data_IF_305891704058
#
_entry.id   IF_305891704058
#
_cell.length_a   1.000
_cell.length_b   1.000
_cell.length_c   1.000
_cell.angle_alpha   90.00
_cell.angle_beta   90.00
_cell.angle_gamma   90.00
#
_symmetry.space_group_name_H-M   'P 1'
#
loop_
_entity.id
_entity.type
_entity.pdbx_description
1 polymer ?
#
# COMPACT_ATOMS: atom_id res chain seq x y z
N UNK A 1 -7.78 -30.32 37.33
CA UNK A 1 -8.59 -29.64 36.25
C UNK A 1 -9.51 -28.78 35.70
N UNK A 2 -10.43 -28.54 36.62
CA UNK A 2 -10.96 -27.43 36.38
C UNK A 2 -10.17 -25.91 36.09
N UNK A 3 -9.65 -25.63 37.20
CA UNK A 3 -8.48 -24.47 37.73
C UNK A 3 -7.67 -24.39 36.30
N UNK A 4 -7.21 -26.12 35.52
CA UNK A 4 -6.35 -25.35 33.95
C UNK A 4 -7.34 -25.08 32.90
N UNK A 5 -8.42 -25.49 33.22
CA UNK A 5 -9.30 -25.49 32.43
C UNK A 5 -9.70 -24.00 32.27
N UNK A 6 -9.88 -23.23 33.26
CA UNK A 6 -10.12 -21.36 33.29
C UNK A 6 -9.02 -20.95 33.00
N UNK A 7 -7.91 -21.41 33.17
CA UNK A 7 -6.87 -20.38 33.13
C UNK A 7 -6.59 -20.57 31.08
N UNK A 8 -6.66 -21.73 30.61
CA UNK A 8 -6.57 -22.00 29.33
C UNK A 8 -7.68 -20.73 28.87
N UNK A 9 -9.25 -21.14 29.42
CA UNK A 9 -9.71 -20.14 28.44
C UNK A 9 -9.83 -18.74 28.52
N UNK A 10 -9.15 -18.50 30.05
CA UNK A 10 -9.00 -16.65 30.42
C UNK A 10 -8.13 -16.63 29.33
N UNK A 11 -7.01 -17.30 29.10
CA UNK A 11 -5.94 -16.73 28.25
C UNK A 11 -5.95 -17.41 26.83
N UNK A 12 -7.04 -17.74 26.54
CA UNK A 12 -7.50 -17.86 25.10
C UNK A 12 -8.49 -16.98 24.91
N UNK A 13 -9.26 -16.23 25.84
CA UNK A 13 -9.89 -14.90 25.63
C UNK A 13 -9.27 -13.44 25.63
N UNK A 14 -7.59 -13.36 26.50
CA UNK A 14 -7.58 -12.67 26.32
C UNK A 14 -6.50 -12.21 25.24
N UNK A 15 -5.97 -13.31 24.68
CA UNK A 15 -5.10 -13.31 23.49
C UNK A 15 -5.92 -12.99 22.03
N UNK A 16 -7.20 -13.76 22.22
CA UNK A 16 -8.44 -12.87 21.27
C UNK A 16 -8.48 -11.48 21.39
N UNK A 17 -8.36 -11.12 22.18
CA UNK A 17 -8.64 -9.37 22.66
C UNK A 17 -7.70 -8.40 22.34
N UNK A 18 -6.75 -9.43 22.25
CA UNK A 18 -5.24 -8.35 21.75
C UNK A 18 -5.01 -8.75 20.97
N UNK A 19 -5.13 -9.66 20.24
CA UNK A 19 -5.53 -9.77 18.75
C UNK A 19 -6.25 -8.67 18.05
N UNK A 20 -7.85 -8.52 18.60
CA UNK A 20 -8.45 -7.65 17.89
C UNK A 20 -8.43 -6.49 18.01
N UNK A 21 -8.02 -5.61 19.47
CA UNK A 21 -7.14 -4.56 19.47
C UNK A 21 -6.18 -3.99 18.72
N UNK A 22 -4.89 -5.21 18.07
CA UNK A 22 -3.82 -4.71 17.18
C UNK A 22 -4.66 -4.89 15.62
N UNK A 23 -5.15 -5.58 15.46
CA UNK A 23 -6.04 -5.65 14.09
C UNK A 23 -6.84 -4.43 14.12
N UNK A 24 -7.27 -3.98 14.62
CA UNK A 24 -8.53 -2.73 14.93
C UNK A 24 -7.91 -1.72 14.82
N UNK A 25 -6.31 -1.55 15.89
CA UNK A 25 -5.56 -0.12 15.40
C UNK A 25 -4.90 -0.44 14.35
N UNK A 26 -4.37 -1.53 13.31
CA UNK A 26 -3.45 -1.31 12.11
C UNK A 26 -4.55 -0.69 11.11
N UNK A 27 -5.75 -1.54 10.99
CA UNK A 27 -7.30 -0.55 10.28
C UNK A 27 -7.27 0.49 10.10
N UNK A 28 -7.15 1.49 11.90
CA UNK A 28 -7.48 2.81 11.63
C UNK A 28 -6.29 3.43 11.11
N UNK A 29 -5.40 3.13 11.12
CA UNK A 29 -3.64 3.81 10.69
C UNK A 29 -3.74 3.24 9.75
N UNK A 30 -4.00 2.68 8.93
CA UNK A 30 -4.18 2.14 7.58
C UNK A 30 -5.18 3.21 6.98
N UNK A 31 -6.48 3.34 7.51
CA UNK A 31 -7.27 4.66 7.41
C UNK A 31 -7.00 5.71 7.42
N UNK A 32 -6.58 6.37 8.56
CA UNK A 32 -5.65 7.44 8.48
C UNK A 32 -4.92 7.63 7.27
N UNK A 33 -3.96 6.89 6.97
CA UNK A 33 -2.59 7.59 5.84
C UNK A 33 -2.94 7.00 4.61
N UNK A 34 -4.55 6.67 4.07
CA UNK A 34 -4.79 6.44 2.72
C UNK A 34 -5.71 7.87 2.98
N UNK A 35 -6.42 8.31 3.64
CA UNK A 35 -6.88 9.71 3.67
C UNK A 35 -5.76 11.08 3.79
N UNK A 36 -4.94 11.06 4.62
CA UNK A 36 -3.89 11.79 4.18
C UNK A 36 -3.29 11.99 2.55
N UNK A 37 -3.22 10.34 2.24
CA UNK A 37 -2.80 10.64 0.35
C UNK A 37 -3.96 11.54 -0.20
N UNK A 38 -5.38 11.13 -0.17
CA UNK A 38 -6.34 11.67 -0.74
C UNK A 38 -6.11 13.20 -0.25
N UNK A 39 -6.02 13.46 1.04
CA UNK A 39 -6.08 15.08 0.66
C UNK A 39 -4.84 15.84 0.56
N UNK A 40 -3.99 15.31 0.58
CA UNK A 40 -2.61 15.31 -0.14
C UNK A 40 -2.97 15.45 -1.91
N UNK A 41 -3.63 14.55 -2.48
CA UNK A 41 -3.64 15.04 -3.73
C UNK A 41 -4.74 15.52 -4.05
N UNK A 42 -5.71 15.74 -3.45
CA UNK A 42 -6.28 17.11 -3.61
C UNK A 42 -5.97 18.29 -3.28
N UNK A 43 -4.98 18.71 -2.76
CA UNK A 43 -3.93 20.02 -2.52
C UNK A 43 -3.49 19.72 -3.46
N UNK A 44 -2.90 19.03 -4.08
CA UNK A 44 -2.13 18.98 -5.75
C UNK A 44 -0.28 18.65 -4.93
N UNK A 45 0.25 17.84 -3.55
CA UNK A 45 1.16 17.77 -3.29
C UNK A 45 1.35 16.40 -3.74
N UNK A 46 1.85 15.94 -4.71
CA UNK A 46 2.40 14.90 -5.31
C UNK A 46 2.79 13.67 -4.29
N UNK A 47 4.17 14.43 -3.80
CA UNK A 47 5.00 13.26 -3.09
C UNK A 47 4.00 13.01 -1.82
N UNK A 48 3.72 14.17 -1.00
CA UNK A 48 2.96 13.76 -0.01
C UNK A 48 1.74 12.98 0.00
N UNK A 49 0.55 12.92 -1.06
CA UNK A 49 -0.09 12.14 -1.82
C UNK A 49 0.90 10.24 -2.13
N UNK A 50 1.78 10.17 -2.79
CA UNK A 50 2.39 9.29 -2.76
C UNK A 50 2.46 8.53 -1.77
N UNK A 51 3.19 9.25 -0.68
CA UNK A 51 3.65 9.01 0.75
C UNK A 51 2.49 8.22 1.44
N UNK A 52 1.72 8.71 1.47
CA UNK A 52 0.38 8.59 2.08
C UNK A 52 -0.28 7.22 1.82
N UNK A 53 -0.66 6.76 0.21
CA UNK A 53 -0.87 5.92 -0.37
C UNK A 53 0.27 4.49 -0.17
N UNK A 54 1.46 4.82 -0.21
CA UNK A 54 2.51 4.03 0.23
C UNK A 54 2.33 3.57 1.44
N UNK A 55 1.92 4.36 2.67
CA UNK A 55 2.20 4.11 3.87
C UNK A 55 0.60 3.06 3.99
N UNK A 56 -0.41 3.17 3.33
CA UNK A 56 -1.14 2.60 3.52
C UNK A 56 -1.30 1.37 2.85
N UNK A 57 -0.25 0.98 2.20
CA UNK A 57 0.00 -0.42 1.34
C UNK A 57 1.12 -1.18 2.55
N UNK A 58 1.62 -0.53 3.01
CA UNK A 58 2.39 -0.80 3.90
C UNK A 58 1.91 -1.45 5.08
N UNK A 59 1.06 -0.88 5.53
CA UNK A 59 0.21 -1.16 6.81
C UNK A 59 -0.94 -2.53 6.10
N UNK A 60 -0.27 -3.51 5.60
CA UNK A 60 -1.24 -4.55 5.16
C UNK A 60 -2.19 -5.31 5.93
N UNK A 61 -3.23 -5.41 5.71
CA UNK A 61 -4.32 -5.59 6.81
C UNK A 61 -4.98 -6.58 5.60
N UNK A 62 -5.09 -8.26 6.31
CA UNK A 62 -5.85 -9.28 5.32
C UNK A 62 -7.67 -8.74 5.58
N UNK A 63 -7.84 -8.72 4.07
CA UNK A 63 -9.37 -8.28 3.87
C UNK A 63 -9.69 -6.81 4.02
N UNK A 64 -8.42 -6.05 4.14
CA UNK A 64 -8.89 -4.58 3.72
C UNK A 64 -8.65 -3.89 2.44
N UNK A 65 -9.94 -3.35 1.82
CA UNK A 65 -9.80 -3.02 0.34
C UNK A 65 -9.10 -1.71 0.07
N UNK A 66 -8.73 -1.37 1.18
CA UNK A 66 -7.43 0.38 1.28
C UNK A 66 -6.17 -0.37 0.89
N UNK A 67 -5.91 -1.65 0.57
CA UNK A 67 -4.54 -1.94 -0.16
C UNK A 67 -4.49 -2.12 -1.41
N UNK A 68 -5.75 -2.52 -2.05
CA UNK A 68 -5.66 -2.06 -3.65
C UNK A 68 -6.72 -0.91 -3.82
N UNK A 69 -6.84 -0.03 -3.24
CA UNK A 69 -8.09 1.68 -3.36
C UNK A 69 -6.24 2.29 -3.68
N UNK A 70 -5.17 2.02 -2.76
CA UNK A 70 -4.24 2.75 -2.62
C UNK A 70 -3.35 2.36 -3.89
N UNK A 71 -3.15 1.55 -4.62
CA UNK A 71 -2.36 0.57 -5.23
C UNK A 71 -3.13 1.46 -6.63
N UNK A 72 -4.59 1.22 -6.76
CA UNK A 72 -5.30 1.82 -8.15
C UNK A 72 -4.97 3.31 -7.99
N UNK A 73 -4.82 4.11 -7.04
CA UNK A 73 -4.72 5.25 -6.56
C UNK A 73 -3.12 5.75 -7.53
N UNK A 74 -2.22 4.94 -6.81
CA UNK A 74 -0.92 5.26 -7.59
C UNK A 74 -0.98 4.72 -8.44
N UNK A 75 -1.48 3.85 -9.06
CA UNK A 75 -1.35 3.60 -10.65
C UNK A 75 -2.29 4.82 -11.65
N UNK A 76 -2.79 5.14 -11.02
CA UNK A 76 -3.75 6.25 -11.95
C UNK A 76 -2.93 7.63 -11.76
N UNK A 77 -2.08 7.91 -10.59
CA UNK A 77 -1.38 9.81 -10.69
C UNK A 77 -0.12 9.17 -11.78
N UNK A 78 0.43 7.66 -11.73
CA UNK A 78 1.63 7.30 -12.69
C UNK A 78 0.88 7.36 -14.29
N UNK A 79 -0.20 6.99 -14.35
CA UNK A 79 -0.53 7.23 -16.14
C UNK A 79 -1.11 8.62 -16.15
N UNK A 80 -1.80 9.00 -15.02
CA UNK A 80 -2.15 11.24 -15.06
C UNK A 80 -0.72 11.74 -15.44
N UNK A 81 0.05 11.27 -15.13
CA UNK A 81 1.70 11.69 -15.09
C UNK A 81 2.35 11.25 -17.04
N UNK A 82 2.14 10.34 -16.95
CA UNK A 82 2.53 9.99 -18.59
C UNK A 82 1.94 10.68 -19.36
N UNK A 83 0.23 10.93 -19.61
CA UNK A 83 -0.37 11.46 -20.54
C UNK A 83 0.04 13.01 -20.56
N UNK A 84 0.24 13.65 -19.00
CA UNK A 84 0.84 14.92 -18.64
C UNK A 84 2.39 14.91 -19.62
N UNK A 85 3.09 13.79 -20.48
CA UNK A 85 4.28 14.47 -20.72
C UNK A 85 5.32 14.34 -19.53
N UNK A 86 4.50 13.53 -18.74
CA UNK A 86 6.08 14.23 -17.25
C UNK A 86 6.14 12.51 -16.90
N UNK A 87 7.55 11.83 -17.77
CA UNK A 87 8.10 10.29 -17.75
C UNK A 87 8.66 10.28 -16.38
N UNK A 88 9.16 11.38 -16.11
CA UNK A 88 9.92 10.93 -14.28
C UNK A 88 9.16 11.15 -13.05
N UNK A 89 8.06 12.10 -13.07
CA UNK A 89 6.45 11.66 -11.89
C UNK A 89 5.80 10.89 -11.81
N UNK A 90 5.77 9.90 -13.43
CA UNK A 90 5.25 8.99 -13.56
C UNK A 90 6.09 7.23 -13.28
N UNK A 91 7.66 7.87 -13.37
CA UNK A 91 8.21 6.60 -12.32
C UNK A 91 8.57 6.42 -11.27
N UNK A 92 8.23 7.39 -10.39
CA UNK A 92 8.31 8.01 -9.07
C UNK A 92 7.05 7.14 -8.77
N UNK A 93 5.86 7.41 -9.07
CA UNK A 93 4.73 6.79 -8.84
C UNK A 93 4.48 5.19 -9.31
N UNK A 94 4.73 4.93 -10.43
CA UNK A 94 5.17 3.20 -10.38
C UNK A 94 6.14 2.41 -9.87
N UNK A 95 7.45 3.29 -9.32
CA UNK A 95 8.28 2.61 -8.67
C UNK A 95 7.87 2.44 -7.20
N UNK A 96 7.51 3.61 -7.11
CA UNK A 96 6.46 3.61 -5.29
C UNK A 96 5.71 2.00 -5.07
N UNK A 97 4.77 2.06 -6.22
CA UNK A 97 3.79 1.01 -6.05
C UNK A 97 4.47 -0.26 -6.25
N UNK A 98 5.57 -0.32 -6.95
CA UNK A 98 6.80 -1.53 -6.85
C UNK A 98 6.74 -1.82 -5.61
N UNK A 99 7.40 -0.84 -4.94
CA UNK A 99 8.20 -1.27 -3.82
C UNK A 99 7.53 -1.15 -2.75
N UNK A 100 6.13 -1.06 -2.52
CA UNK A 100 6.06 -0.94 -1.45
C UNK A 100 5.15 -2.28 -1.46
N UNK A 101 4.59 -2.85 -2.05
CA UNK A 101 4.03 -4.69 -2.67
C UNK A 101 5.09 -5.31 -2.27
N UNK A 102 6.73 -4.78 -2.72
CA UNK A 102 7.90 -5.86 -2.57
C UNK A 102 8.24 -5.90 -1.18
N UNK A 103 7.58 -4.51 -0.24
CA UNK A 103 7.90 -4.53 1.18
C UNK A 103 6.97 -5.42 2.04
N UNK A 104 5.77 -5.81 1.49
CA UNK A 104 4.72 -6.35 1.87
C UNK A 104 5.06 -7.93 1.84
N UNK A 105 5.78 -8.17 1.32
CA UNK A 105 6.28 -9.56 0.71
C UNK A 105 6.49 -10.74 2.15
N UNK A 106 5.65 -11.56 2.44
CA UNK A 106 5.34 -12.12 3.34
C UNK A 106 5.09 -13.72 3.42
N UNK A 107 4.72 -14.61 3.87
CA UNK A 107 3.81 -15.64 3.68
C UNK A 107 2.79 -15.90 2.29
N UNK A 108 2.23 -14.78 2.26
CA UNK A 108 1.21 -14.54 1.30
C UNK A 108 2.13 -13.09 0.41
N UNK A 109 2.22 -13.21 -1.16
CA UNK A 109 2.61 -12.11 -1.76
C UNK A 109 1.83 -11.59 -2.47
N UNK A 110 1.04 -10.27 -1.77
CA UNK A 110 -0.06 -9.71 -2.49
C UNK A 110 0.75 -8.75 -3.29
N UNK A 111 -0.22 -8.31 -4.89
CA UNK A 111 0.17 -7.58 -5.35
C UNK A 111 0.71 -7.65 -6.64
N UNK A 112 0.84 -9.22 -6.66
CA UNK A 112 1.65 -9.65 -7.77
C UNK A 112 1.58 -8.78 -9.21
N UNK A 113 0.15 -8.68 -9.37
CA UNK A 113 -0.36 -8.31 -10.88
C UNK A 113 0.32 -6.53 -10.71
N UNK A 114 0.25 -5.99 -9.75
CA UNK A 114 0.91 -4.80 -9.61
C UNK A 114 1.99 -4.79 -9.84
N UNK A 115 2.87 -5.99 -9.04
CA UNK A 115 4.71 -5.67 -9.48
C UNK A 115 4.39 -5.94 -11.18
N UNK A 116 4.15 -6.84 -11.49
CA UNK A 116 4.07 -6.82 -12.67
C UNK A 116 3.51 -5.68 -14.00
N UNK A 117 2.71 -5.72 -13.65
CA UNK A 117 2.37 -3.98 -14.09
C UNK A 117 2.94 -3.10 -14.37
N UNK A 118 3.67 -2.64 -13.13
CA UNK A 118 4.35 -1.54 -13.00
C UNK A 118 6.02 -1.76 -13.57
N UNK A 119 6.71 -3.20 -13.57
CA UNK A 119 7.24 -3.76 -14.35
C UNK A 119 7.09 -3.17 -15.46
N UNK A 120 6.48 -3.57 -15.89
CA UNK A 120 6.04 -3.04 -17.62
C UNK A 120 5.92 -1.43 -18.37
N UNK A 121 5.23 -1.26 -17.21
CA UNK A 121 5.45 0.46 -17.65
C UNK A 121 6.98 1.25 -16.84
N UNK A 122 7.38 0.92 -16.29
CA UNK A 122 8.59 1.22 -15.89
C UNK A 122 9.60 0.31 -16.85
N UNK A 123 9.54 -0.57 -17.25
CA UNK A 123 10.62 -0.54 -18.33
C UNK A 123 10.71 0.07 -20.07
N UNK A 124 9.09 0.15 -20.42
CA UNK A 124 8.47 0.90 -20.85
C UNK A 124 9.05 2.22 -20.98
N UNK A 125 8.78 3.43 -19.63
CA UNK A 125 9.35 4.51 -19.67
C UNK A 125 11.13 4.89 -19.63
N UNK A 126 11.46 4.20 -19.03
CA UNK A 126 13.24 3.56 -19.39
C UNK A 126 13.38 4.23 -20.18
N UNK A 127 13.27 3.48 -21.48
CA UNK A 127 13.29 2.90 -22.62
C UNK A 127 13.91 4.20 -23.36
N UNK A 128 12.41 5.07 -22.62
CA UNK A 128 11.96 6.36 -23.75
C UNK A 128 12.86 7.43 -23.37
N UNK A 129 13.22 7.42 -21.70
CA UNK A 129 14.32 8.64 -20.90
C UNK A 129 15.54 8.25 -21.99
N UNK A 130 15.71 7.15 -22.15
CA UNK A 130 17.02 6.84 -22.42
C UNK A 130 17.32 6.95 -24.04
N UNK A 131 16.14 7.22 -24.81
CA UNK A 131 16.52 7.65 -26.19
C UNK A 131 16.08 9.23 -26.40
N UNK A 132 16.19 9.67 -25.56
CA UNK A 132 15.66 11.40 -25.30
C UNK A 132 17.17 11.73 -24.72
N UNK A 133 17.64 11.14 -24.47
CA UNK A 133 19.05 12.06 -24.16
C UNK A 133 20.67 11.57 -24.81
#
# INVERSE_FOLDING_TARGET
MEKAKTIAVNGLVIAVIAILLIWGNTWHRQRTQFKRGESAAAAGDVIAAIAGYEAAIHMYTPGSPLVEQAAAKLWAMGEGFERAGDPTRALIAFRSLRSSFYAVRGLNSPGREWIARCDGRIAALVKIQTQQQ
#
